data_IF_801591985951
#
_entry.id   IF_801591985951
#
_cell.length_a   1.000
_cell.length_b   1.000
_cell.length_c   1.000
_cell.angle_alpha   90.00
_cell.angle_beta   90.00
_cell.angle_gamma   90.00
#
_symmetry.space_group_name_H-M   'P 1'
#
loop_
_entity.id
_entity.type
_entity.pdbx_description
1 polymer ?
#
# COMPACT_ATOMS: atom_id res chain seq x y z
N UNK A 1 -4.88 -17.22 -3.10
CA UNK A 1 -3.35 -17.80 -3.02
C UNK A 1 -2.57 -16.45 -3.20
N UNK A 2 -1.49 -16.52 -1.86
CA UNK A 2 -0.73 -15.51 -1.88
C UNK A 2 0.19 -15.01 -3.17
N UNK A 3 0.64 -15.28 -3.96
CA UNK A 3 1.26 -14.94 -4.84
C UNK A 3 -0.24 -14.01 -5.96
N UNK A 4 -0.73 -14.94 -6.45
CA UNK A 4 -1.99 -14.08 -7.10
C UNK A 4 -2.58 -12.76 -6.58
N UNK A 5 -2.05 -12.73 -5.07
CA UNK A 5 -3.37 -11.45 -4.02
C UNK A 5 -2.29 -10.59 -4.57
N UNK A 6 -0.87 -10.72 -4.77
CA UNK A 6 0.18 -9.57 -4.60
C UNK A 6 0.00 -9.17 -5.93
N UNK A 7 -0.11 -9.87 -7.26
CA UNK A 7 -0.18 -9.78 -8.65
C UNK A 7 -1.33 -8.96 -8.73
N UNK A 8 -2.29 -9.51 -8.11
CA UNK A 8 -3.68 -8.91 -7.95
C UNK A 8 -3.21 -7.35 -7.92
N UNK A 9 -3.26 -6.84 -6.44
CA UNK A 9 -3.16 -5.77 -6.22
C UNK A 9 -1.99 -4.81 -6.72
N UNK A 10 -1.05 -5.26 -7.44
CA UNK A 10 0.10 -4.45 -7.99
C UNK A 10 -1.16 -4.38 -9.29
N UNK A 11 -1.83 -5.13 -10.33
CA UNK A 11 -2.17 -5.17 -11.58
C UNK A 11 -3.27 -3.14 -11.29
N UNK A 12 -3.86 -3.79 -9.72
CA UNK A 12 -5.42 -2.56 -9.17
C UNK A 12 -4.50 -1.86 -9.22
N UNK A 13 -3.32 -1.57 -8.66
CA UNK A 13 -2.75 -0.02 -8.19
C UNK A 13 -2.18 0.34 -9.58
N UNK A 14 -1.55 -0.26 -10.37
CA UNK A 14 -1.74 0.65 -11.63
C UNK A 14 -1.97 1.07 -12.31
N UNK A 15 -3.22 0.50 -11.88
CA UNK A 15 -5.07 1.02 -13.49
C UNK A 15 -5.90 1.96 -12.32
N UNK A 16 -5.48 2.08 -11.42
CA UNK A 16 -6.82 2.57 -10.07
C UNK A 16 -5.86 3.87 -9.08
N UNK A 17 -4.11 4.01 -9.90
CA UNK A 17 -3.71 4.39 -8.75
C UNK A 17 -3.90 5.84 -8.52
N UNK A 18 -4.64 6.46 -9.76
CA UNK A 18 -5.84 7.96 -9.56
C UNK A 18 -5.93 8.13 -8.50
N UNK A 19 -6.98 6.83 -8.29
CA UNK A 19 -7.93 7.29 -6.97
C UNK A 19 -7.34 7.25 -5.60
N UNK A 20 -6.00 7.03 -5.31
CA UNK A 20 -5.52 7.20 -4.04
C UNK A 20 -4.43 8.32 -3.80
N UNK A 21 -4.33 8.94 -2.77
CA UNK A 21 -3.91 9.94 -2.25
C UNK A 21 -2.63 10.08 -2.87
N UNK A 22 -1.38 11.04 -2.82
CA UNK A 22 -0.06 10.41 -2.78
C UNK A 22 0.43 10.11 -1.71
N UNK A 23 0.40 10.02 -0.38
CA UNK A 23 0.42 9.59 0.80
C UNK A 23 0.00 7.81 0.58
N UNK A 24 -1.23 7.66 0.40
CA UNK A 24 -1.86 6.11 0.35
C UNK A 24 -0.80 5.47 -0.82
N UNK A 25 -0.96 6.13 -2.01
CA UNK A 25 0.36 5.73 -3.43
C UNK A 25 1.45 5.00 -2.77
N UNK A 26 2.42 5.90 -2.26
CA UNK A 26 3.71 5.62 -1.63
C UNK A 26 3.73 4.53 -0.79
N UNK A 27 3.07 4.78 0.50
CA UNK A 27 2.88 3.34 0.97
C UNK A 27 2.32 1.96 0.42
N UNK A 28 1.47 1.94 0.01
CA UNK A 28 1.02 0.98 -1.19
C UNK A 28 2.36 0.34 -1.95
N UNK A 29 3.00 1.11 -2.64
CA UNK A 29 4.32 0.89 -3.56
C UNK A 29 5.27 0.30 -2.69
N UNK A 30 5.51 0.89 -1.80
CA UNK A 30 6.57 0.44 -0.46
C UNK A 30 5.98 -1.37 -0.09
N UNK A 31 4.95 -1.05 0.35
CA UNK A 31 4.39 -2.48 0.97
C UNK A 31 4.24 -3.50 0.19
N UNK A 32 3.66 -3.58 -1.23
CA UNK A 32 3.01 -4.39 -2.28
C UNK A 32 4.72 -4.26 -3.61
N UNK A 33 5.43 -3.28 -3.65
CA UNK A 33 5.96 -3.06 -4.35
C UNK A 33 7.79 -3.67 -4.64
N UNK A 34 7.86 -2.81 -3.29
CA UNK A 34 9.25 -3.15 -2.51
C UNK A 34 8.96 -4.14 -1.31
N UNK A 35 7.98 -4.48 -1.41
CA UNK A 35 8.08 -5.75 0.05
C UNK A 35 8.74 -5.29 1.26
N UNK A 36 8.52 -3.81 1.83
CA UNK A 36 8.59 -3.69 3.32
C UNK A 36 7.98 -4.03 3.69
N UNK A 37 8.24 -3.76 5.53
CA UNK A 37 7.33 -4.03 6.37
C UNK A 37 6.67 -3.42 6.74
N UNK A 38 5.64 -2.88 7.96
CA UNK A 38 4.86 -1.93 8.36
C UNK A 38 6.30 -1.16 9.02
N UNK A 39 6.94 -1.78 9.68
CA UNK A 39 7.88 -0.85 10.95
C UNK A 39 8.47 -0.05 10.00
N UNK A 40 9.12 -0.96 8.68
CA UNK A 40 9.92 -0.15 7.91
C UNK A 40 9.41 1.13 7.38
N UNK A 41 8.31 0.87 6.70
CA UNK A 41 7.83 1.98 6.14
C UNK A 41 7.22 3.23 7.41
N UNK A 42 6.95 2.52 8.18
CA UNK A 42 6.66 3.58 9.23
C UNK A 42 7.78 4.34 9.61
N UNK A 43 9.23 3.57 9.34
CA UNK A 43 10.33 4.77 9.98
C UNK A 43 10.84 5.39 9.12
N UNK A 44 10.67 4.93 7.63
CA UNK A 44 10.90 5.72 6.60
C UNK A 44 9.58 7.06 6.55
N UNK A 45 8.53 6.69 6.71
CA UNK A 45 7.58 7.83 6.58
C UNK A 45 7.67 8.47 8.11
N UNK A 46 8.41 8.16 9.01
CA UNK A 46 8.63 9.21 9.88
C UNK A 46 6.81 9.13 10.57
N UNK A 47 6.08 8.28 10.10
CA UNK A 47 4.65 8.03 11.01
C UNK A 47 4.80 6.69 11.86
N UNK A 48 3.31 6.55 12.44
CA UNK A 48 3.43 5.59 13.76
C UNK A 48 2.92 4.23 12.11
N UNK A 49 3.29 3.05 12.48
CA UNK A 49 2.89 1.60 12.17
C UNK A 49 1.37 1.77 11.95
N UNK A 50 0.50 2.13 13.28
CA UNK A 50 -1.39 2.31 12.96
C UNK A 50 -1.55 3.25 11.78
N UNK A 51 -0.78 4.24 11.54
CA UNK A 51 -0.71 4.77 10.48
C UNK A 51 -0.72 4.12 9.03
N UNK A 52 0.58 3.20 9.11
CA UNK A 52 1.04 2.71 7.96
C UNK A 52 -0.30 2.32 7.40
N UNK A 53 -0.87 0.89 8.56
CA UNK A 53 -1.80 0.03 8.66
C UNK A 53 -3.00 0.31 7.52
N UNK A 54 -3.52 1.72 8.61
CA UNK A 54 -4.84 2.38 8.35
C UNK A 54 -4.66 3.04 6.95
N UNK A 55 -3.89 3.74 6.23
CA UNK A 55 -3.58 4.20 5.22
C UNK A 55 -3.35 2.64 3.93
N UNK A 56 -2.96 1.47 4.51
CA UNK A 56 -3.16 0.78 3.47
C UNK A 56 -4.80 -0.13 3.31
N UNK A 57 -5.10 -0.06 4.65
CA UNK A 57 -6.83 -0.44 4.43
C UNK A 57 -7.59 0.36 3.88
N UNK A 58 -7.59 1.56 3.80
CA UNK A 58 -8.37 2.68 3.14
C UNK A 58 -7.86 2.82 1.69
N UNK A 59 -6.39 2.55 1.10
CA UNK A 59 -6.31 2.25 -0.19
C UNK A 59 -6.65 1.20 -0.58
N UNK A 60 -6.72 -0.14 0.23
CA UNK A 60 -7.07 -1.62 -0.29
C UNK A 60 -9.17 -1.25 -0.83
N UNK A 61 -9.41 -0.84 0.44
CA UNK A 61 -11.15 -0.17 0.22
C UNK A 61 -11.26 0.36 -0.97
N UNK A 62 -10.44 1.27 -1.55
CA UNK A 62 -10.96 2.18 -2.89
C UNK A 62 -10.18 1.44 -3.82
N UNK A 63 -9.34 0.01 -4.11
CA UNK A 63 -8.93 -0.77 -4.99
C UNK A 63 -10.67 -1.93 -5.48
N UNK A 64 -11.27 -2.09 -4.49
CA UNK A 64 -11.92 -3.13 -4.31
C UNK A 64 -13.18 -2.42 -4.76
#
# INVERSE_FOLDING_TARGET
MEINDEIYYNELFAEYSSLLSPAQKEIFDMYFGMDLSLGEIAEIKEISRQSVSDALSKAKKQLV
#
